data_IF_512808180371
#
_entry.id   IF_512808180371
#
_cell.length_a   1.000
_cell.length_b   1.000
_cell.length_c   1.000
_cell.angle_alpha   90.00
_cell.angle_beta   90.00
_cell.angle_gamma   90.00
#
_symmetry.space_group_name_H-M   'P 1'
#
loop_
_entity.id
_entity.type
_entity.pdbx_description
1 polymer ?
#
# COMPACT_ATOMS: atom_id res chain seq x y z
N UNK A 1 -10.68 6.82 -2.06
CA UNK A 1 -10.32 7.20 -1.02
C UNK A 1 -11.72 8.06 -0.66
N UNK A 2 -12.71 8.15 -0.26
CA UNK A 2 -13.99 8.46 0.42
C UNK A 2 -14.26 8.74 1.92
N UNK A 3 -13.80 7.89 2.82
CA UNK A 3 -14.23 7.77 4.43
C UNK A 3 -13.21 9.14 4.77
N UNK A 4 -14.14 9.94 5.75
CA UNK A 4 -13.94 11.20 6.38
C UNK A 4 -12.55 11.29 7.20
N UNK A 5 -12.65 9.66 7.64
CA UNK A 5 -11.69 9.69 8.59
C UNK A 5 -10.11 9.38 8.38
N UNK A 6 -10.07 9.17 7.05
CA UNK A 6 -8.79 9.44 6.55
C UNK A 6 -8.12 10.84 6.08
N UNK A 7 -9.21 11.92 6.03
CA UNK A 7 -8.52 13.44 5.99
C UNK A 7 -7.52 13.85 6.51
N UNK A 8 -7.18 13.38 8.01
CA UNK A 8 -5.85 13.70 8.43
C UNK A 8 -4.90 12.98 8.31
N UNK A 9 -4.88 11.77 8.07
CA UNK A 9 -3.58 10.60 7.65
C UNK A 9 -2.80 11.48 6.87
N UNK A 10 -1.49 11.15 6.82
CA UNK A 10 -0.49 11.82 6.09
C UNK A 10 -0.89 11.56 4.88
N UNK A 11 -0.60 9.84 4.81
CA UNK A 11 0.22 8.99 3.56
C UNK A 11 -1.45 9.61 2.12
N UNK A 12 -2.84 10.05 3.14
CA UNK A 12 -3.91 10.36 2.33
C UNK A 12 -3.43 11.93 1.86
N UNK A 13 -3.00 12.93 2.31
CA UNK A 13 -2.44 14.14 2.10
C UNK A 13 -1.78 13.82 0.57
N UNK A 14 -0.54 13.18 1.04
CA UNK A 14 0.17 13.08 -0.17
C UNK A 14 -0.07 12.60 -1.03
N UNK A 15 -1.00 11.78 -1.05
CA UNK A 15 -1.69 11.10 -2.17
C UNK A 15 -2.64 12.56 -3.23
N UNK A 16 -3.51 13.04 -2.22
CA UNK A 16 -4.06 14.49 -2.73
C UNK A 16 -3.09 15.57 -3.28
N UNK A 17 -2.14 15.43 -2.83
CA UNK A 17 -1.20 16.62 -2.80
C UNK A 17 -0.59 16.20 -4.67
N UNK A 18 -0.17 14.73 -4.71
CA UNK A 18 0.56 13.95 -6.01
C UNK A 18 -0.68 14.35 -6.95
N UNK A 19 -2.14 13.13 -6.82
CA UNK A 19 -2.92 13.81 -7.85
C UNK A 19 -3.08 15.33 -8.21
N UNK A 20 -2.99 16.07 -7.34
CA UNK A 20 -3.20 17.61 -8.13
C UNK A 20 -2.55 18.08 -8.52
N UNK A 21 -1.34 17.55 -8.13
CA UNK A 21 0.04 17.77 -9.14
C UNK A 21 0.22 17.49 -10.13
N UNK A 22 0.07 16.06 -10.28
CA UNK A 22 0.53 14.92 -11.76
C UNK A 22 -0.57 14.33 -12.28
N UNK A 23 -1.94 14.40 -11.75
CA UNK A 23 -3.21 14.15 -12.63
C UNK A 23 -4.35 14.57 -12.17
N UNK A 24 -4.53 15.86 -12.27
CA UNK A 24 -5.67 16.73 -11.94
C UNK A 24 -6.80 16.35 -12.36
N UNK A 25 -6.84 15.35 -13.54
CA UNK A 25 -8.40 15.30 -13.60
C UNK A 25 -8.52 13.72 -13.19
N UNK A 26 -7.94 12.86 -12.78
CA UNK A 26 -7.98 11.74 -12.19
C UNK A 26 -8.86 11.44 -10.46
N UNK A 27 -9.77 11.03 -10.60
CA UNK A 27 -10.69 11.14 -9.21
C UNK A 27 -10.01 10.44 -8.65
N UNK A 28 -10.33 11.21 -7.12
CA UNK A 28 -9.84 10.91 -5.77
C UNK A 28 -10.21 9.92 -5.53
N UNK A 29 -11.37 9.35 -5.44
CA UNK A 29 -12.31 8.42 -5.20
C UNK A 29 -12.24 6.86 -5.80
N UNK A 30 -11.52 7.15 -7.09
CA UNK A 30 -11.24 6.03 -7.70
C UNK A 30 -10.16 4.78 -7.08
N UNK A 31 -10.56 3.95 -6.99
CA UNK A 31 -9.65 3.16 -6.15
C UNK A 31 -8.18 2.31 -7.21
N UNK A 32 -8.39 2.65 -8.12
CA UNK A 32 -7.83 2.51 -9.28
C UNK A 32 -6.44 3.04 -9.41
N UNK A 33 -6.56 4.18 -8.81
CA UNK A 33 -5.53 5.57 -9.10
C UNK A 33 -5.03 5.36 -7.71
N UNK A 34 -5.31 5.38 -6.70
CA UNK A 34 -5.11 4.80 -5.40
C UNK A 34 -4.40 3.88 -5.36
N UNK A 35 -4.63 2.60 -6.17
CA UNK A 35 -3.75 1.39 -6.30
C UNK A 35 -2.58 1.70 -7.07
N UNK A 36 -2.53 2.21 -8.01
CA UNK A 36 -1.16 2.55 -8.96
C UNK A 36 -0.33 3.01 -8.63
N UNK A 37 -0.97 4.57 -7.22
CA UNK A 37 0.11 5.10 -6.60
C UNK A 37 1.02 3.92 -5.77
N UNK A 38 0.45 3.29 -4.91
CA UNK A 38 0.88 2.49 -3.83
C UNK A 38 1.77 1.46 -4.56
N UNK A 39 1.27 1.56 -5.69
CA UNK A 39 2.46 -0.10 -6.64
C UNK A 39 3.60 0.62 -7.11
N UNK A 40 3.44 2.21 -7.46
CA UNK A 40 4.43 2.70 -7.81
C UNK A 40 5.71 3.03 -6.77
N UNK A 41 4.72 3.27 -5.56
CA UNK A 41 5.91 3.62 -4.32
C UNK A 41 6.83 2.12 -4.04
N UNK A 42 5.55 1.36 -3.95
CA UNK A 42 6.62 -0.27 -4.00
C UNK A 42 7.72 -0.43 -4.89
N UNK A 43 7.08 -0.08 -6.10
CA UNK A 43 8.17 -0.28 -7.39
C UNK A 43 9.56 0.43 -7.37
N UNK A 44 9.27 1.79 -6.60
CA UNK A 44 10.25 2.82 -6.40
C UNK A 44 11.52 2.08 -5.25
N UNK A 45 10.62 1.51 -4.54
CA UNK A 45 11.60 0.99 -3.30
C UNK A 45 12.69 -0.14 -3.79
N UNK A 46 11.86 -1.23 -4.00
CA UNK A 46 12.37 -2.05 -4.83
C UNK A 46 13.99 -1.72 -6.00
N UNK A 47 13.01 -0.94 -6.78
CA UNK A 47 14.23 -0.64 -7.77
C UNK A 47 15.65 0.37 -6.54
N UNK A 48 14.89 1.06 -5.97
CA UNK A 48 16.01 1.85 -4.96
C UNK A 48 17.01 0.57 -4.15
N UNK A 49 16.52 -0.63 -4.01
CA UNK A 49 17.32 -1.47 -3.15
C UNK A 49 18.14 -2.16 -4.42
N UNK A 50 17.84 -1.86 -5.31
CA UNK A 50 18.45 -2.55 -6.71
C UNK A 50 20.16 -1.79 -6.85
N UNK A 51 20.07 -0.46 -6.39
CA UNK A 51 21.53 0.05 -6.83
C UNK A 51 21.38 0.20 -8.17
N UNK A 52 22.58 0.16 -8.66
CA UNK A 52 22.71 0.37 -10.09
C UNK A 52 22.70 -1.34 -11.12
N UNK A 53 22.68 -2.29 -10.05
CA UNK A 53 22.34 -3.62 -10.82
C UNK A 53 20.53 -3.89 -11.36
N UNK A 54 20.16 -3.42 -12.21
CA UNK A 54 19.02 -3.35 -12.55
C UNK A 54 18.30 -4.54 -13.27
N UNK A 55 18.91 -5.86 -13.38
CA UNK A 55 18.99 -6.89 -13.76
C UNK A 55 17.61 -7.81 -13.13
N UNK A 56 16.95 -8.46 -14.46
CA UNK A 56 15.39 -8.84 -13.88
C UNK A 56 16.29 -9.77 -12.91
N UNK A 57 17.19 -9.86 -12.86
CA UNK A 57 17.69 -11.61 -11.07
C UNK A 57 17.55 -10.42 -9.89
N UNK A 58 17.94 -9.36 -10.40
CA UNK A 58 18.37 -8.80 -8.75
C UNK A 58 16.81 -8.04 -8.43
N UNK A 59 15.96 -7.35 -9.75
CA UNK A 59 14.73 -7.15 -8.62
C UNK A 59 13.88 -8.02 -8.35
N UNK A 60 14.40 -9.17 -8.92
CA UNK A 60 13.05 -10.51 -8.26
C UNK A 60 13.61 -10.96 -7.25
N UNK A 61 15.10 -10.83 -6.68
CA UNK A 61 15.72 -10.80 -5.57
C UNK A 61 15.45 -9.76 -5.02
N UNK A 62 15.42 -8.80 -5.01
CA UNK A 62 15.06 -7.55 -3.80
C UNK A 62 13.20 -7.40 -3.92
N UNK A 63 12.25 -7.89 -5.04
CA UNK A 63 11.35 -7.91 -4.45
C UNK A 63 10.48 -9.20 -3.79
N UNK A 64 11.57 -10.27 -3.69
CA UNK A 64 11.08 -11.23 -2.56
C UNK A 64 12.04 -11.05 -1.49
N UNK A 65 12.18 -9.61 -0.89
CA UNK A 65 13.43 -9.51 0.25
C UNK A 65 12.63 -8.27 0.84
N UNK A 66 11.33 -7.64 0.60
CA UNK A 66 10.83 -6.73 1.21
C UNK A 66 10.34 -7.42 2.58
N UNK A 67 10.98 -5.75 3.60
CA UNK A 67 10.58 -6.22 5.03
C UNK A 67 9.89 -4.94 5.91
N UNK A 68 8.90 -5.23 6.44
CA UNK A 68 8.25 -4.40 7.14
C UNK A 68 8.06 -2.87 6.67
N UNK A 69 7.84 -3.07 4.77
CA UNK A 69 7.60 -1.53 3.82
C UNK A 69 6.00 -0.87 4.20
N UNK A 70 6.65 0.15 4.77
CA UNK A 70 5.18 1.49 4.16
C UNK A 70 4.83 1.56 2.83
N UNK A 71 3.63 1.59 3.22
CA UNK A 71 3.10 2.85 1.87
C UNK A 71 2.01 3.82 2.28
N UNK A 72 1.44 4.38 1.65
CA UNK A 72 0.78 5.95 2.21
C UNK A 72 -0.50 5.51 2.52
N UNK A 73 -1.25 4.19 1.29
CA UNK A 73 -2.71 4.20 1.38
C UNK A 73 -3.08 2.51 2.06
N UNK A 74 -1.80 2.35 2.37
CA UNK A 74 -2.60 1.55 3.59
C UNK A 74 -2.78 1.65 4.99
N UNK A 75 -3.95 0.77 5.75
CA UNK A 75 -4.55 0.82 6.62
C UNK A 75 -3.10 0.79 8.20
N UNK A 76 -3.64 1.54 9.02
CA UNK A 76 -2.70 1.86 10.00
C UNK A 76 -2.03 0.59 10.31
N UNK A 77 -0.93 0.24 10.76
CA UNK A 77 -0.14 -1.07 11.09
C UNK A 77 0.21 -2.20 9.90
N UNK A 78 -0.63 -2.49 8.96
CA UNK A 78 -0.26 -3.35 8.02
C UNK A 78 1.16 -2.74 7.23
N UNK A 79 2.05 -3.46 6.78
CA UNK A 79 2.96 -3.39 6.65
C UNK A 79 3.47 -4.98 5.51
N UNK A 80 4.13 -4.36 4.47
CA UNK A 80 4.36 -5.28 2.92
C UNK A 80 5.54 -5.64 3.46
N UNK A 81 5.29 -7.36 3.13
CA UNK A 81 6.26 -8.06 3.41
C UNK A 81 6.20 -9.28 2.41
N UNK A 82 7.76 -9.90 1.86
CA UNK A 82 7.71 -10.72 0.93
C UNK A 82 8.88 -11.60 0.91
N UNK A 83 9.35 -12.78 0.45
CA UNK A 83 10.04 -13.54 0.80
C UNK A 83 10.59 -14.32 -0.23
N UNK A 84 11.69 -15.39 -0.71
CA UNK A 84 11.77 -16.05 -1.39
C UNK A 84 10.60 -17.19 -1.95
N UNK A 85 9.77 -17.54 -1.22
CA UNK A 85 8.81 -18.62 -1.22
C UNK A 85 7.57 -18.06 -1.25
N UNK A 86 7.29 -16.48 -1.31
CA UNK A 86 5.88 -16.03 -0.75
C UNK A 86 6.09 -14.41 -1.47
N UNK A 87 5.76 -14.43 -2.79
CA UNK A 87 5.43 -13.41 -3.02
C UNK A 87 4.32 -12.47 -2.29
N UNK A 88 3.29 -12.57 -1.75
CA UNK A 88 2.31 -12.07 -1.84
C UNK A 88 2.94 -10.92 -0.44
N UNK A 89 2.78 -9.99 -0.89
CA UNK A 89 3.36 -8.61 -0.13
C UNK A 89 2.31 -7.78 1.14
N UNK A 90 0.72 -8.35 1.18
CA UNK A 90 0.05 -8.04 2.24
C UNK A 90 -0.32 -9.63 2.57
N UNK A 91 -0.55 -9.47 3.54
CA UNK A 91 -1.13 -10.99 4.38
C UNK A 91 -2.13 -10.36 5.56
N UNK A 92 -2.47 -9.22 5.65
CA UNK A 92 -2.84 -8.48 6.95
C UNK A 92 -4.23 -8.33 6.42
N UNK A 93 -5.24 -8.43 7.30
CA UNK A 93 -6.48 -8.14 7.27
C UNK A 93 -6.89 -7.26 8.71
N UNK A 94 -7.93 -6.80 8.19
CA UNK A 94 -8.68 -5.52 9.66
C UNK A 94 -9.55 -5.98 9.19
N UNK A 95 -10.94 -6.22 10.10
CA UNK A 95 -12.38 -6.62 9.74
C UNK A 95 -12.51 -5.13 9.86
N UNK A 96 -13.81 -4.93 9.38
CA UNK A 96 -14.63 -3.53 9.17
C UNK A 96 -16.38 -4.04 9.16
N UNK A 97 -16.93 -3.13 9.58
CA UNK A 97 -18.26 -3.19 9.27
C UNK A 97 -19.56 -2.22 9.31
N UNK A 98 -19.93 -2.57 8.12
CA UNK A 98 -20.81 -1.25 7.80
C UNK A 98 -21.70 -0.74 8.90
N UNK A 99 -21.83 0.55 8.98
CA UNK A 99 -22.62 0.87 10.48
C UNK A 99 -24.13 1.70 9.72
N UNK A 100 -24.21 1.77 8.61
CA UNK A 100 -25.71 2.17 8.22
C UNK A 100 -24.46 3.42 6.95
N UNK A 101 -23.74 4.56 7.54
CA UNK A 101 -22.99 5.26 6.97
C UNK A 101 -21.70 5.18 6.56
N UNK A 102 -21.08 4.08 6.77
CA UNK A 102 -19.70 4.20 6.62
C UNK A 102 -19.18 2.40 6.86
N UNK A 103 -17.81 2.34 6.32
CA UNK A 103 -17.09 0.88 7.06
C UNK A 103 -16.18 1.16 8.27
N UNK A 104 -16.95 0.96 9.57
CA UNK A 104 -16.05 1.05 10.57
C UNK A 104 -15.07 -0.51 11.07
N UNK A 105 -13.87 0.51 10.99
CA UNK A 105 -13.15 -0.67 11.49
C UNK A 105 -13.02 -1.54 13.14
N UNK A 106 -12.82 -2.23 13.26
CA UNK A 106 -13.04 -2.75 15.19
C UNK A 106 -12.65 -4.10 14.47
N UNK A 107 -11.72 -4.58 15.75
CA UNK A 107 -10.88 -6.11 16.60
C UNK A 107 -9.61 -5.28 16.32
N UNK A 108 -8.72 -6.69 16.58
CA UNK A 108 -7.21 -6.56 16.46
C UNK A 108 -7.27 -7.37 14.96
N UNK A 109 -6.20 -7.15 14.25
CA UNK A 109 -4.87 -6.84 13.45
C UNK A 109 -5.13 -8.60 12.98
N UNK A 110 -5.30 -9.37 11.61
CA UNK A 110 -5.35 -10.40 11.35
C UNK A 110 -4.36 -11.10 10.58
N UNK A 111 -3.61 -12.12 10.68
CA UNK A 111 -2.77 -12.65 9.71
C UNK A 111 -3.87 -13.64 8.88
N UNK A 112 -3.87 -13.27 7.75
CA UNK A 112 -4.70 -13.87 6.92
C UNK A 112 -4.44 -15.39 6.30
N UNK A 113 -2.73 -15.62 6.59
CA UNK A 113 -1.69 -17.00 6.46
C UNK A 113 -1.35 -17.18 8.29
N UNK A 114 -1.57 -18.46 8.35
CA UNK A 114 -0.80 -18.60 9.22
C UNK A 114 0.82 -19.42 8.52
N UNK A 115 1.85 -18.07 9.00
CA UNK A 115 3.13 -19.00 8.38
C UNK A 115 3.29 -20.15 9.34
#
# INVERSE_FOLDING_TARGET
>A
ITDPQWKNDKGYQDWVAFMKKYYPEGALDDQSNAFGYNVAILMTQVLKQCGNDLSRENIMRQAANLKNVDLPLLLPGIKVNTGPNDFAPIEQEQLAKFDGERWAIFGEMVEAVRK
#
